data_IF_284799880453
#
_entry.id   IF_284799880453
#
_cell.length_a   1.000
_cell.length_b   1.000
_cell.length_c   1.000
_cell.angle_alpha   90.00
_cell.angle_beta   90.00
_cell.angle_gamma   90.00
#
_symmetry.space_group_name_H-M   'P 1'
#
loop_
_entity.id
_entity.type
_entity.pdbx_description
1 polymer ?
#
# COMPACT_ATOMS: atom_id res chain seq x y z
N UNK A 1 -26.60 29.86 23.07
CA UNK A 1 -26.92 30.01 21.60
C UNK A 1 -26.58 29.66 20.21
N UNK A 2 -26.30 27.91 19.98
CA UNK A 2 -26.04 27.78 18.72
C UNK A 2 -24.44 28.35 17.98
N UNK A 3 -23.65 27.48 17.62
CA UNK A 3 -22.63 27.57 17.09
C UNK A 3 -22.86 26.05 15.81
N UNK A 4 -23.34 26.21 14.63
CA UNK A 4 -23.60 24.65 13.95
C UNK A 4 -21.72 24.04 13.57
N UNK A 5 -21.74 23.46 14.01
CA UNK A 5 -20.67 22.45 13.30
C UNK A 5 -21.06 21.42 11.77
N UNK A 6 -21.22 21.76 10.75
CA UNK A 6 -21.20 20.87 9.77
C UNK A 6 -20.04 20.19 9.72
N UNK A 7 -20.59 18.98 10.03
CA UNK A 7 -19.89 18.18 9.64
C UNK A 7 -19.34 17.48 8.21
N UNK A 8 -18.31 17.71 7.50
CA UNK A 8 -17.93 17.34 6.26
C UNK A 8 -18.32 15.78 5.94
N UNK A 9 -19.24 15.48 5.76
CA UNK A 9 -19.52 14.02 5.07
C UNK A 9 -18.65 14.46 3.60
N UNK A 10 -17.45 14.02 3.55
CA UNK A 10 -16.76 13.39 2.26
C UNK A 10 -17.91 12.54 1.88
N UNK A 11 -18.09 12.37 0.41
CA UNK A 11 -19.06 11.48 -0.28
C UNK A 11 -17.63 11.20 -1.14
N UNK A 12 -17.78 9.12 -0.66
CA UNK A 12 -16.54 8.71 -1.82
C UNK A 12 -16.53 9.29 -3.11
N UNK A 13 -15.51 10.11 -3.63
CA UNK A 13 -15.98 10.48 -5.07
C UNK A 13 -15.79 9.75 -6.12
N UNK A 14 -16.39 9.84 -6.48
CA UNK A 14 -16.63 8.92 -8.51
C UNK A 14 -15.65 8.22 -8.90
N UNK A 15 -14.50 8.53 -8.71
CA UNK A 15 -12.95 8.10 -9.07
C UNK A 15 -12.73 6.80 -8.64
N UNK A 16 -13.50 6.52 -7.08
CA UNK A 16 -13.56 5.37 -6.50
C UNK A 16 -13.98 4.21 -6.88
N UNK A 17 -14.97 4.71 -7.63
CA UNK A 17 -16.31 3.76 -7.87
C UNK A 17 -15.93 3.72 -9.33
N UNK A 18 -15.19 4.51 -10.37
CA UNK A 18 -14.53 4.25 -11.72
C UNK A 18 -13.26 2.60 -11.39
N UNK A 19 -12.47 3.23 -10.92
CA UNK A 19 -11.15 2.24 -10.01
C UNK A 19 -11.85 0.90 -9.85
N UNK A 20 -12.70 0.92 -8.94
CA UNK A 20 -13.06 -0.34 -8.28
C UNK A 20 -13.81 -1.23 -9.90
N UNK A 21 -14.58 -0.63 -10.63
CA UNK A 21 -15.24 -1.23 -11.92
C UNK A 21 -14.19 -1.98 -12.99
N UNK A 22 -12.81 -0.58 -13.06
CA UNK A 22 -11.95 -1.07 -14.12
C UNK A 22 -10.85 -2.00 -13.36
N UNK A 23 -10.34 -2.35 -12.09
CA UNK A 23 -9.43 -3.36 -11.76
C UNK A 23 -9.83 -4.63 -11.30
N UNK A 24 -11.47 -5.38 -10.86
CA UNK A 24 -11.84 -5.91 -10.43
C UNK A 24 -11.40 -6.20 -9.54
N UNK A 25 -11.49 -5.81 -7.89
CA UNK A 25 -10.40 -5.67 -6.82
C UNK A 25 -11.38 -7.22 -6.04
N UNK A 26 -9.94 -8.22 -5.60
CA UNK A 26 -10.34 -8.63 -5.19
C UNK A 26 -10.41 -8.34 -3.33
N UNK A 27 -11.56 -9.09 -2.73
CA UNK A 27 -11.38 -8.86 -1.74
C UNK A 27 -10.70 -10.39 -1.24
N UNK A 28 -10.01 -10.52 -0.14
CA UNK A 28 -9.79 -12.16 0.41
C UNK A 28 -10.83 -12.43 1.43
N UNK A 29 -11.00 -13.69 1.24
CA UNK A 29 -11.73 -14.08 2.68
C UNK A 29 -11.31 -14.32 3.73
N UNK A 30 -9.89 -14.70 4.07
CA UNK A 30 -9.13 -14.08 4.93
C UNK A 30 -7.90 -13.20 4.82
N UNK A 31 -7.70 -12.34 6.47
CA UNK A 31 -7.34 -11.61 6.19
C UNK A 31 -6.48 -11.87 7.73
N UNK A 32 -4.91 -11.50 7.66
CA UNK A 32 -4.12 -11.99 9.09
C UNK A 32 -3.31 -10.88 9.90
N UNK A 33 -3.36 -10.32 10.97
CA UNK A 33 -2.95 -9.44 11.21
C UNK A 33 -1.48 -9.51 11.67
N UNK A 34 -0.83 -8.75 11.50
CA UNK A 34 0.78 -8.54 11.55
C UNK A 34 1.50 -7.55 12.48
N UNK A 35 2.64 -7.94 13.10
CA UNK A 35 2.74 -6.64 14.41
C UNK A 35 3.74 -5.81 13.28
N UNK A 36 3.54 -4.36 12.98
CA UNK A 36 3.86 -3.22 12.40
C UNK A 36 3.91 -1.92 12.77
N UNK A 37 5.22 -1.23 12.72
CA UNK A 37 5.42 -0.48 13.26
C UNK A 37 6.04 0.75 12.06
N UNK A 38 5.28 1.75 12.20
CA UNK A 38 5.39 2.97 11.69
C UNK A 38 4.87 4.15 11.87
N UNK A 39 5.56 5.33 11.64
CA UNK A 39 4.80 6.66 12.46
C UNK A 39 4.96 7.47 11.01
N UNK A 40 4.36 8.36 10.48
CA UNK A 40 3.86 8.80 9.34
C UNK A 40 4.15 10.82 9.97
N UNK A 41 4.82 11.78 10.02
CA UNK A 41 4.22 12.83 9.77
C UNK A 41 2.96 13.38 9.18
N UNK A 42 2.34 14.22 9.55
CA UNK A 42 1.51 14.83 8.41
C UNK A 42 1.39 14.99 7.26
N UNK A 43 3.18 15.76 6.70
CA UNK A 43 3.13 15.73 5.21
C UNK A 43 3.20 13.90 4.04
N UNK A 44 4.14 13.46 5.30
CA UNK A 44 3.84 12.42 4.80
C UNK A 44 2.46 11.39 4.61
N UNK A 45 2.03 11.77 5.61
CA UNK A 45 0.44 11.26 5.65
C UNK A 45 -0.66 11.60 4.42
N UNK A 46 -0.40 12.92 4.50
CA UNK A 46 -1.41 13.46 3.52
C UNK A 46 -0.33 13.35 2.13
N UNK A 47 0.43 13.24 1.43
CA UNK A 47 1.14 12.22 0.44
C UNK A 47 0.82 11.39 -0.04
N UNK A 48 0.87 10.00 1.57
CA UNK A 48 0.12 8.58 1.31
C UNK A 48 -1.26 8.52 0.75
N UNK A 49 -1.45 9.38 1.51
CA UNK A 49 -3.77 9.28 1.62
C UNK A 49 -3.80 10.11 -0.27
N UNK A 50 -3.15 10.13 -0.71
CA UNK A 50 -3.55 10.15 -1.95
C UNK A 50 -3.80 9.36 -3.10
N UNK A 51 -2.97 8.06 -2.24
CA UNK A 51 -2.85 6.47 -3.16
C UNK A 51 -1.88 6.62 -4.37
N UNK A 52 -2.36 6.01 -5.21
CA UNK A 52 -1.50 5.53 -6.48
C UNK A 52 -2.58 5.15 -7.47
N UNK A 53 -2.81 5.66 -8.53
CA UNK A 53 -3.43 5.11 -9.66
C UNK A 53 -2.30 4.40 -10.45
N UNK A 54 -2.51 3.05 -11.30
CA UNK A 54 -1.50 2.56 -12.20
C UNK A 54 -1.91 3.47 -13.20
N UNK A 55 -0.79 4.03 -14.55
CA UNK A 55 -1.03 4.66 -15.64
C UNK A 55 -1.13 3.63 -16.67
N UNK A 56 -0.44 2.50 -16.68
CA UNK A 56 -0.43 1.60 -17.54
C UNK A 56 -0.41 -0.16 -17.11
N UNK A 57 0.08 -1.33 -17.90
CA UNK A 57 0.13 -2.36 -17.36
C UNK A 57 1.74 -2.33 -16.83
N UNK A 58 2.87 -1.95 -16.70
CA UNK A 58 3.74 -1.99 -16.35
C UNK A 58 3.36 -1.83 -14.80
N UNK A 59 2.66 -0.76 -13.87
CA UNK A 59 2.62 -0.12 -13.01
C UNK A 59 1.75 -1.68 -12.25
N UNK A 60 2.53 -2.00 -11.32
CA UNK A 60 1.92 -3.41 -10.41
C UNK A 60 1.07 -3.17 -9.35
N UNK A 61 0.77 -1.68 -8.84
CA UNK A 61 0.35 -1.60 -7.36
C UNK A 61 -0.69 -0.21 -7.88
N UNK A 62 -2.02 -0.83 -7.54
CA UNK A 62 -3.17 0.02 -7.09
C UNK A 62 -2.75 0.47 -5.70
N UNK A 63 -2.82 1.78 -5.10
CA UNK A 63 -3.40 2.01 -3.76
C UNK A 63 -4.23 2.98 -3.62
N UNK A 64 -5.61 2.96 -2.77
CA UNK A 64 -6.51 3.48 -2.09
C UNK A 64 -6.40 3.51 -1.00
N UNK A 65 -6.68 5.04 -0.52
CA UNK A 65 -7.13 5.28 0.79
C UNK A 65 -8.64 5.42 1.19
N UNK A 66 -8.95 4.91 2.19
CA UNK A 66 -10.36 4.96 2.53
C UNK A 66 -10.62 5.21 3.74
N UNK A 67 -11.12 5.89 4.36
CA UNK A 67 -11.26 6.41 6.02
C UNK A 67 -9.94 6.09 6.81
N UNK A 68 -8.74 6.61 6.26
CA UNK A 68 -7.48 6.64 7.41
C UNK A 68 -6.75 5.06 7.08
N UNK A 69 -7.23 4.83 5.88
CA UNK A 69 -6.60 3.29 5.75
C UNK A 69 -6.40 2.55 3.98
N UNK A 70 -4.73 2.93 4.06
CA UNK A 70 -4.43 2.73 2.56
C UNK A 70 -4.68 0.76 2.72
N UNK A 71 -5.10 0.40 1.40
CA UNK A 71 -5.55 -0.67 0.72
C UNK A 71 -4.24 -0.85 -0.32
N UNK A 72 -3.60 -1.95 -0.58
CA UNK A 72 -3.16 -2.09 -1.84
C UNK A 72 -3.00 -3.41 -2.61
N UNK A 73 -3.31 -3.05 -3.65
CA UNK A 73 -3.55 -3.94 -4.75
C UNK A 73 -2.32 -4.16 -5.65
N UNK A 74 -2.56 -5.37 -6.16
CA UNK A 74 -1.47 -6.28 -7.69
C UNK A 74 -3.06 -5.31 -9.02
N UNK A 75 -2.57 -4.50 -9.54
CA UNK A 75 -3.57 -4.42 -10.46
C UNK A 75 -3.58 -4.86 -11.97
N UNK A 76 -2.34 -6.15 -12.06
CA UNK A 76 -3.31 -6.50 -12.85
C UNK A 76 -4.01 -7.41 -12.92
N UNK A 77 -4.23 -8.47 -11.53
CA UNK A 77 -5.13 -9.15 -10.86
C UNK A 77 -6.05 -8.13 -10.13
N UNK A 78 -6.36 -7.71 -9.78
CA UNK A 78 -6.84 -6.95 -8.83
C UNK A 78 -6.83 -7.36 -6.96
N UNK A 79 -5.78 -8.63 -6.96
CA UNK A 79 -6.14 -8.97 -5.43
C UNK A 79 -5.40 -7.83 -4.27
N UNK A 80 -6.17 -7.54 -3.41
CA UNK A 80 -5.58 -7.26 -2.12
C UNK A 80 -4.38 -7.82 -1.34
N UNK A 81 -3.10 -7.22 -1.26
CA UNK A 81 -2.17 -7.56 -0.35
C UNK A 81 -2.18 -6.94 1.03
N UNK A 82 -1.91 -5.84 1.01
CA UNK A 82 -2.14 -5.52 1.86
C UNK A 82 -3.14 -4.37 2.80
N UNK A 83 -3.81 -4.06 3.89
CA UNK A 83 -4.08 -3.16 4.33
C UNK A 83 -3.64 -2.43 5.56
N UNK A 84 -3.65 -1.02 6.33
CA UNK A 84 -2.94 -0.59 7.32
C UNK A 84 -3.91 0.58 7.15
N UNK A 85 -4.49 1.09 8.68
CA UNK A 85 -4.69 2.53 8.86
C UNK A 85 -3.88 2.85 10.04
N UNK A 86 -3.58 4.27 9.41
CA UNK A 86 -3.16 5.58 10.65
C UNK A 86 -4.64 6.36 10.55
N UNK A 87 -3.73 6.66 12.13
CA UNK A 87 -4.66 7.71 13.00
C UNK A 87 -4.17 9.00 13.22
N UNK A 88 -4.47 9.95 13.21
CA UNK A 88 -3.84 11.13 14.07
C UNK A 88 -4.15 11.48 15.58
N UNK A 89 -2.23 11.16 15.91
CA UNK A 89 -2.02 11.24 17.09
C UNK A 89 -1.29 12.81 17.64
N UNK A 90 -1.95 13.87 17.61
CA UNK A 90 -1.19 15.32 18.30
C UNK A 90 0.19 15.65 17.01
N UNK A 91 -0.53 15.49 15.51
CA UNK A 91 0.21 15.79 14.58
C UNK A 91 0.89 13.99 13.67
N UNK A 92 1.34 13.85 14.90
CA UNK A 92 1.78 12.32 14.01
C UNK A 92 0.75 11.30 13.85
N UNK A 93 0.99 10.45 12.76
CA UNK A 93 0.36 9.04 12.24
C UNK A 93 0.61 8.05 12.17
N UNK A 94 0.89 7.52 13.61
CA UNK A 94 1.03 6.24 13.88
C UNK A 94 0.24 5.37 13.22
N UNK A 95 0.69 3.97 12.37
CA UNK A 95 -0.20 2.80 12.04
C UNK A 95 -1.03 1.96 13.26
N UNK A 96 -2.36 1.95 13.07
CA UNK A 96 -2.69 1.17 13.88
C UNK A 96 -2.82 -0.61 13.44
N UNK A 97 -3.96 -1.16 13.14
CA UNK A 97 -3.97 -2.32 12.38
C UNK A 97 -3.44 -2.45 11.00
N UNK A 98 -2.07 -3.08 11.02
CA UNK A 98 -2.22 -4.09 9.52
C UNK A 98 -2.42 -5.12 9.30
N UNK A 99 -2.80 -5.30 8.12
CA UNK A 99 -3.50 -6.64 7.93
C UNK A 99 -2.72 -7.15 6.33
N UNK A 100 -2.66 -8.55 5.90
CA UNK A 100 -2.01 -9.15 4.90
C UNK A 100 -2.97 -9.91 3.93
N UNK A 101 -3.12 -10.39 3.08
CA UNK A 101 -3.94 -11.45 2.59
C UNK A 101 -3.68 -13.09 2.76
N UNK A 102 -4.21 -13.70 3.73
CA UNK A 102 -3.87 -14.52 4.25
C UNK A 102 -4.94 -15.97 3.31
N UNK A 103 -5.38 -15.81 2.31
CA UNK A 103 -6.19 -16.68 1.43
C UNK A 103 -5.05 -17.25 1.01
N UNK A 104 -4.80 -18.41 1.08
CA UNK A 104 -3.50 -19.38 -0.16
C UNK A 104 -4.15 -19.65 -0.75
N UNK A 105 -5.54 -19.27 -1.95
CA UNK A 105 -5.45 -19.64 -3.05
C UNK A 105 -5.02 -18.32 -3.78
N UNK A 106 -4.91 -17.37 -3.42
CA UNK A 106 -4.64 -15.79 -4.06
C UNK A 106 -2.81 -15.70 -3.88
N UNK A 107 -2.79 -15.53 -2.55
CA UNK A 107 -1.57 -15.36 -2.16
C UNK A 107 -0.86 -16.64 -1.08
N UNK A 108 0.79 -17.01 -1.78
CA UNK A 108 1.54 -17.54 -0.39
C UNK A 108 1.79 -16.51 0.68
N UNK A 109 1.93 -17.58 1.64
CA UNK A 109 2.20 -16.13 3.09
C UNK A 109 3.85 -16.66 3.03
N UNK A 110 3.79 -15.23 4.10
CA UNK A 110 5.25 -14.74 4.39
C UNK A 110 5.36 -14.49 5.82
N UNK A 111 6.58 -14.65 6.09
CA UNK A 111 6.98 -14.53 7.86
C UNK A 111 6.40 -12.55 7.77
N UNK A 112 5.96 -12.34 8.79
CA UNK A 112 5.90 -11.60 9.39
C UNK A 112 6.90 -9.91 9.11
N UNK A 113 7.93 -10.55 9.85
CA UNK A 113 9.10 -9.91 9.78
C UNK A 113 9.45 -9.51 7.87
N UNK A 114 8.96 -10.20 6.78
CA UNK A 114 9.01 -9.79 5.67
C UNK A 114 7.56 -8.61 5.25
N UNK A 115 6.68 -9.35 5.45
CA UNK A 115 5.49 -8.34 5.16
C UNK A 115 5.68 -7.09 5.73
N UNK A 116 6.24 -6.83 6.41
CA UNK A 116 6.47 -5.32 7.52
C UNK A 116 7.47 -4.98 6.67
N UNK A 117 8.83 -5.30 6.25
CA UNK A 117 9.28 -4.32 5.60
C UNK A 117 8.99 -4.67 4.05
N UNK A 118 7.98 -5.31 3.46
CA UNK A 118 7.80 -4.89 2.23
C UNK A 118 6.24 -3.42 2.20
N UNK A 119 6.10 -3.62 3.60
CA UNK A 119 4.75 -3.06 3.54
C UNK A 119 6.09 -1.59 3.46
N UNK A 120 6.48 -1.23 4.23
CA UNK A 120 7.79 0.14 4.33
C UNK A 120 7.80 0.30 3.03
N UNK A 121 8.83 -0.62 2.69
CA UNK A 121 9.29 -0.66 1.22
C UNK A 121 7.84 0.26 -0.05
N UNK A 122 6.92 -0.42 -0.23
CA UNK A 122 5.82 -0.27 -0.87
C UNK A 122 5.50 1.47 -0.47
N UNK A 123 5.47 1.73 0.60
CA UNK A 123 5.05 3.22 1.20
C UNK A 123 6.09 4.44 1.15
N UNK A 124 7.30 3.98 1.14
CA UNK A 124 8.36 4.69 0.84
C UNK A 124 8.57 5.00 -0.79
N UNK A 125 8.52 4.27 -1.70
CA UNK A 125 8.88 3.80 -2.65
C UNK A 125 7.40 4.56 -4.02
N UNK A 126 6.32 3.91 -3.71
CA UNK A 126 5.31 4.37 -4.38
C UNK A 126 4.68 5.74 -3.52
N UNK A 127 4.60 5.79 -2.72
CA UNK A 127 3.33 6.93 -1.91
C UNK A 127 4.61 7.77 -1.34
N UNK A 128 5.65 7.51 -1.08
CA UNK A 128 6.49 9.23 0.00
C UNK A 128 7.61 9.18 -1.65
N UNK A 129 7.82 8.42 -2.18
CA UNK A 129 8.42 8.49 -3.67
C UNK A 129 9.91 8.95 -3.29
N UNK A 130 10.24 8.29 -1.92
CA UNK A 130 11.57 7.84 -1.58
C UNK A 130 12.30 6.60 -2.30
N UNK A 131 13.74 6.26 -2.61
CA UNK A 131 14.55 5.42 -2.56
C UNK A 131 14.73 4.49 -1.23
N UNK A 132 14.58 3.21 -1.89
CA UNK A 132 14.49 2.60 -0.83
C UNK A 132 15.03 1.48 -1.16
N UNK A 133 15.93 0.42 -0.16
CA UNK A 133 16.59 -1.00 -0.88
C UNK A 133 15.22 -2.16 -0.88
N UNK A 134 15.21 -2.80 -2.04
CA UNK A 134 13.96 -4.24 -1.83
C UNK A 134 14.23 -5.14 -0.98
N UNK A 135 13.56 -5.18 -0.12
CA UNK A 135 13.80 -6.10 0.40
C UNK A 135 13.24 -7.69 0.12
N UNK A 136 14.60 -8.22 -0.11
CA UNK A 136 14.75 -9.46 -1.06
C UNK A 136 14.49 -10.53 -0.19
N UNK A 137 14.06 -11.73 0.23
CA UNK A 137 13.77 -12.94 0.61
C UNK A 137 15.16 -12.91 1.34
N UNK A 138 15.45 -13.73 2.34
CA UNK A 138 16.89 -14.07 3.09
C UNK A 138 17.33 -14.83 2.20
N UNK A 139 18.30 -15.21 2.03
CA UNK A 139 19.26 -16.20 1.17
C UNK A 139 18.92 -15.88 -0.69
N UNK A 140 18.47 -14.82 -0.53
CA UNK A 140 18.51 -14.26 -2.35
C UNK A 140 19.67 -13.66 -2.32
N UNK A 141 20.38 -13.93 -3.58
CA UNK A 141 20.99 -13.26 -4.09
C UNK A 141 21.30 -11.92 -4.77
N UNK A 142 21.92 -11.12 -5.43
CA UNK A 142 21.44 -9.84 -5.91
C UNK A 142 21.04 -9.66 -7.51
N UNK A 143 20.88 -10.70 -8.01
CA UNK A 143 20.79 -10.81 -9.66
C UNK A 143 19.45 -11.22 -9.28
N UNK A 144 18.60 -12.31 -8.41
CA UNK A 144 17.84 -12.58 -7.61
C UNK A 144 16.38 -11.70 -7.34
N UNK A 145 17.45 -10.92 -6.49
CA UNK A 145 17.20 -9.70 -5.74
C UNK A 145 16.13 -9.06 -6.55
N UNK A 146 16.82 -8.51 -8.16
CA UNK A 146 17.07 -7.01 -8.72
C UNK A 146 15.64 -7.85 -9.48
N UNK A 147 15.66 -9.42 -9.84
CA UNK A 147 14.48 -10.04 -11.10
C UNK A 147 13.65 -9.63 -9.92
N UNK A 148 13.28 -10.16 -8.87
CA UNK A 148 12.10 -10.18 -7.93
C UNK A 148 11.34 -8.81 -7.68
N UNK A 149 12.75 -8.05 -7.57
CA UNK A 149 11.77 -6.09 -7.74
C UNK A 149 11.47 -6.16 -8.94
N UNK A 150 11.64 -5.90 -9.85
CA UNK A 150 10.99 -5.76 -11.39
C UNK A 150 9.72 -6.67 -11.20
N UNK A 151 9.71 -7.99 -11.27
CA UNK A 151 8.62 -8.52 -10.55
C UNK A 151 7.60 -8.06 -10.17
N UNK A 152 7.81 -7.49 -8.86
CA UNK A 152 7.13 -6.67 -8.22
C UNK A 152 6.37 -5.60 -8.12
N UNK A 153 7.63 -4.51 -8.77
CA UNK A 153 7.37 -2.90 -8.78
C UNK A 153 6.91 -2.92 -10.45
N UNK A 154 7.31 -3.87 -11.47
CA UNK A 154 7.48 -3.36 -12.78
C UNK A 154 8.21 -1.69 -13.34
N UNK A 155 7.47 -1.54 -13.44
CA UNK A 155 7.81 0.49 -13.85
C UNK A 155 8.72 0.60 -12.83
N UNK A 156 7.89 1.19 -11.41
CA UNK A 156 8.57 1.69 -10.12
C UNK A 156 9.78 0.96 -9.91
N UNK A 157 10.62 -0.38 -10.02
CA UNK A 157 11.84 -0.79 -9.82
C UNK A 157 12.73 -0.24 -10.54
N UNK A 158 12.48 0.61 -11.80
CA UNK A 158 13.25 1.51 -12.46
C UNK A 158 13.42 2.75 -11.85
N UNK A 159 12.87 3.52 -11.60
CA UNK A 159 12.75 4.57 -10.61
C UNK A 159 13.77 4.71 -9.51
N UNK A 160 14.43 3.31 -9.06
CA UNK A 160 15.36 3.20 -8.39
C UNK A 160 16.77 2.95 -8.77
N UNK A 161 16.56 2.63 -9.52
CA UNK A 161 17.77 2.00 -10.26
C UNK A 161 18.51 3.41 -11.50
N UNK A 162 18.36 4.42 -11.47
CA UNK A 162 18.91 5.70 -12.43
C UNK A 162 19.61 6.17 -11.32
N UNK A 163 20.95 5.79 -11.37
CA UNK A 163 22.41 6.65 -11.03
C UNK A 163 23.16 6.89 -12.18
#
# INVERSE_FOLDING_TARGET
MSQNGTAGTGRPGGDSLVLLKKFRLKIPDSLREFPYRRVLSWEQYQRASRGLAPAGPEDKWLVLCRGGRLHFFRSGNGVLVFRVSFANRQGAFPAGRAEVNADSAQLLPQPDRYEACLLDYLIDTLLLGRRAKFPAPPGTDGERAAMLERLWMGRAAQQTMRL
#
